data_IF_745197619037
#
_entry.id   IF_745197619037
#
_cell.length_a   1.000
_cell.length_b   1.000
_cell.length_c   1.000
_cell.angle_alpha   90.00
_cell.angle_beta   90.00
_cell.angle_gamma   90.00
#
_symmetry.space_group_name_H-M   'P 1'
#
loop_
_entity.id
_entity.type
_entity.pdbx_description
1 polymer ?
#
# COMPACT_ATOMS: atom_id res chain seq x y z
N UNK A 1 7.57 3.96 11.26
CA UNK A 1 5.87 3.11 11.70
C UNK A 1 5.86 2.75 13.24
N UNK A 2 7.34 1.44 13.41
CA UNK A 2 7.13 0.90 14.80
C UNK A 2 7.59 2.28 15.76
N UNK A 3 8.41 2.91 15.44
CA UNK A 3 8.92 4.28 16.45
C UNK A 3 7.83 5.20 17.36
N UNK A 4 7.07 5.52 16.08
CA UNK A 4 5.69 6.23 16.77
C UNK A 4 4.73 5.37 17.20
N UNK A 5 4.68 3.93 17.52
CA UNK A 5 3.93 3.45 18.16
C UNK A 5 4.53 3.57 19.24
N UNK A 6 5.80 3.23 19.60
CA UNK A 6 6.41 2.76 20.75
C UNK A 6 6.48 4.03 21.44
N UNK A 7 6.38 5.83 20.97
CA UNK A 7 6.54 6.35 21.25
C UNK A 7 5.35 7.32 21.92
N UNK A 8 4.19 6.42 21.19
CA UNK A 8 2.24 6.88 21.81
C UNK A 8 2.24 5.78 22.61
N UNK A 9 2.78 4.65 23.08
CA UNK A 9 2.37 3.84 24.05
C UNK A 9 1.48 2.88 23.51
N UNK A 10 1.67 2.74 22.23
CA UNK A 10 0.68 1.99 21.42
C UNK A 10 0.78 0.37 21.62
N UNK A 11 0.32 -0.72 22.29
CA UNK A 11 0.76 -2.07 22.37
C UNK A 11 0.57 -2.71 20.43
N UNK A 12 1.22 -3.56 20.65
CA UNK A 12 0.67 -5.00 19.21
C UNK A 12 -0.50 -5.78 20.20
N UNK A 13 -0.91 -5.89 18.88
CA UNK A 13 -2.57 -6.65 18.96
C UNK A 13 -1.65 -7.64 19.08
N UNK A 14 -2.95 -8.85 19.70
CA UNK A 14 -2.62 -10.48 19.38
C UNK A 14 -3.01 -10.82 17.79
N UNK A 15 -2.26 -12.16 17.50
CA UNK A 15 -2.26 -12.22 16.20
C UNK A 15 -3.04 -13.60 16.40
N UNK A 16 -4.68 -13.37 15.28
CA UNK A 16 -5.19 -14.68 15.49
C UNK A 16 -4.25 -16.08 14.86
N UNK A 17 -4.42 -16.93 15.21
CA UNK A 17 -3.94 -18.58 14.96
C UNK A 17 -4.78 -18.76 13.34
N UNK A 18 -4.76 -17.65 12.54
CA UNK A 18 -5.34 -17.85 10.99
C UNK A 18 -4.40 -18.73 10.30
N UNK A 19 -5.35 -19.58 9.40
CA UNK A 19 -4.94 -20.59 8.06
C UNK A 19 -5.24 -20.05 6.95
N UNK A 20 -3.73 -19.33 6.62
CA UNK A 20 -3.70 -19.34 4.54
C UNK A 20 -4.14 -20.10 3.97
N UNK A 21 -4.19 -19.94 3.11
CA UNK A 21 -4.52 -20.71 1.36
C UNK A 21 -4.25 -20.06 0.05
N UNK A 22 -3.42 -20.97 -0.66
CA UNK A 22 -3.47 -20.04 -2.12
C UNK A 22 -4.20 -21.10 -2.94
N UNK A 23 -5.55 -19.76 -3.92
CA UNK A 23 -6.18 -20.24 -4.81
C UNK A 23 -6.00 -20.07 -6.22
N UNK A 24 -5.74 -21.15 -7.05
CA UNK A 24 -5.22 -20.50 -8.16
C UNK A 24 -6.40 -20.51 -9.35
N UNK A 25 -7.77 -20.66 -9.10
CA UNK A 25 -8.81 -20.41 -9.52
C UNK A 25 -9.37 -21.82 -10.17
N UNK A 26 -8.28 -22.69 -9.87
CA UNK A 26 -9.13 -24.22 -9.81
C UNK A 26 -9.20 -25.04 -8.80
N UNK A 27 -8.10 -24.63 -8.14
CA UNK A 27 -8.06 -25.25 -6.66
C UNK A 27 -6.99 -24.45 -5.99
N UNK A 28 -6.69 -25.27 -4.78
CA UNK A 28 -5.82 -24.72 -3.57
C UNK A 28 -4.54 -25.56 -3.84
N UNK A 29 -3.54 -24.30 -4.51
CA UNK A 29 -1.93 -25.09 -4.43
C UNK A 29 -1.40 -25.11 -3.32
N UNK A 30 -1.64 -24.34 -2.56
CA UNK A 30 -1.57 -24.61 -0.93
C UNK A 30 -2.45 -24.38 0.34
N UNK A 31 -2.24 -25.11 1.16
CA UNK A 31 -3.11 -24.58 2.62
C UNK A 31 -2.22 -24.93 3.80
N UNK A 32 -2.39 -24.06 4.63
CA UNK A 32 -1.79 -24.23 5.89
C UNK A 32 -2.17 -25.13 6.73
N UNK A 33 -2.10 -25.96 7.59
CA UNK A 33 -2.37 -26.92 8.45
C UNK A 33 -2.22 -26.53 9.89
N UNK A 34 -3.11 -26.51 10.84
CA UNK A 34 -2.94 -26.56 12.23
C UNK A 34 -1.40 -26.63 13.24
N UNK A 35 -0.30 -27.05 12.37
CA UNK A 35 0.96 -27.94 12.37
C UNK A 35 1.95 -27.19 11.82
N UNK A 36 3.34 -26.66 12.12
CA UNK A 36 3.94 -25.78 12.22
C UNK A 36 4.76 -26.54 11.33
N UNK A 37 5.32 -28.35 11.56
CA UNK A 37 6.31 -28.98 11.02
C UNK A 37 5.65 -29.19 9.29
N UNK A 38 4.27 -29.49 9.49
CA UNK A 38 3.71 -30.46 8.40
C UNK A 38 3.66 -28.67 7.34
N UNK A 39 3.50 -27.30 8.17
CA UNK A 39 3.75 -26.19 6.89
C UNK A 39 4.73 -25.97 6.51
N UNK A 40 6.24 -26.16 7.13
CA UNK A 40 7.45 -26.44 6.87
C UNK A 40 7.59 -27.29 5.75
N UNK A 41 7.06 -28.73 5.74
CA UNK A 41 7.12 -29.36 5.10
C UNK A 41 6.45 -29.64 4.05
N UNK A 42 5.26 -29.34 3.63
CA UNK A 42 4.57 -28.54 2.45
C UNK A 42 5.06 -27.74 1.67
N UNK A 43 5.47 -26.56 2.10
CA UNK A 43 6.51 -25.48 1.63
C UNK A 43 7.38 -26.16 1.43
N UNK A 44 8.59 -26.78 1.70
CA UNK A 44 9.52 -27.37 0.86
C UNK A 44 9.57 -28.62 -0.23
N UNK A 45 8.65 -29.23 -0.03
CA UNK A 45 7.91 -29.92 -1.01
C UNK A 45 7.68 -29.26 -2.04
N UNK A 46 6.82 -28.03 -2.12
CA UNK A 46 6.21 -27.51 -3.31
C UNK A 46 7.22 -26.68 -3.40
N UNK A 47 7.88 -25.59 -2.97
CA UNK A 47 8.77 -24.78 -3.24
C UNK A 47 10.05 -24.78 -3.30
N UNK A 48 10.48 -25.70 -2.50
CA UNK A 48 12.12 -26.43 -2.43
C UNK A 48 12.46 -25.01 -1.73
N UNK A 49 13.60 -24.71 -1.61
CA UNK A 49 14.55 -23.57 -1.33
C UNK A 49 14.02 -22.30 -1.14
N UNK A 50 12.98 -21.73 -2.50
CA UNK A 50 12.75 -20.60 -2.72
C UNK A 50 12.03 -19.92 -1.65
N UNK A 51 11.21 -20.30 -0.79
CA UNK A 51 11.37 -19.51 0.22
C UNK A 51 12.23 -18.94 1.23
N UNK A 52 13.24 -19.77 1.55
CA UNK A 52 14.56 -19.24 2.24
C UNK A 52 15.37 -18.11 1.55
N UNK A 53 15.30 -18.22 0.38
CA UNK A 53 15.77 -17.58 -0.74
C UNK A 53 15.05 -15.89 -0.96
N UNK A 54 14.23 -16.10 -0.97
CA UNK A 54 13.14 -15.24 -0.75
C UNK A 54 13.46 -13.83 1.05
N UNK A 55 13.60 -15.16 1.70
CA UNK A 55 13.91 -14.60 3.14
C UNK A 55 15.11 -14.01 3.29
N UNK A 56 16.01 -14.28 2.59
CA UNK A 56 17.51 -13.57 2.41
C UNK A 56 17.35 -12.50 1.65
N UNK A 57 16.49 -12.38 0.02
CA UNK A 57 16.46 -11.61 -0.96
C UNK A 57 15.67 -10.20 -0.20
N UNK A 58 14.62 -10.35 0.82
CA UNK A 58 14.11 -9.28 1.53
C UNK A 58 14.26 -8.42 2.73
N UNK A 59 15.48 -9.65 3.12
CA UNK A 59 16.78 -8.94 4.38
C UNK A 59 17.48 -8.56 3.65
N UNK A 60 18.29 -8.64 2.48
CA UNK A 60 19.23 -7.86 1.88
C UNK A 60 18.51 -6.29 1.26
N UNK A 61 17.47 -6.49 0.65
CA UNK A 61 16.19 -5.05 0.37
C UNK A 61 15.93 -4.38 1.61
N UNK A 62 15.74 -4.83 2.71
CA UNK A 62 15.54 -4.10 4.20
C UNK A 62 16.54 -3.52 4.37
N UNK A 63 18.07 -3.85 4.62
CA UNK A 63 19.08 -3.58 4.55
C UNK A 63 19.65 -2.23 3.93
N UNK A 64 19.49 -2.02 2.60
CA UNK A 64 19.30 -1.87 1.55
C UNK A 64 18.80 -0.15 1.84
N UNK A 65 17.40 -0.74 1.98
CA UNK A 65 16.41 0.21 2.10
C UNK A 65 16.16 1.06 3.42
N UNK A 66 16.82 0.63 4.89
CA UNK A 66 17.21 1.23 5.94
C UNK A 66 18.35 2.45 6.18
N UNK A 67 18.72 2.81 4.94
CA UNK A 67 20.05 3.58 4.81
C UNK A 67 19.06 5.33 4.79
N UNK A 68 18.11 5.30 4.14
CA UNK A 68 17.04 6.00 3.78
C UNK A 68 16.73 7.17 5.24
N UNK A 69 16.54 6.23 6.38
CA UNK A 69 16.94 6.71 7.79
C UNK A 69 18.02 7.33 7.65
N UNK A 70 19.15 6.74 7.85
CA UNK A 70 20.51 7.61 8.41
C UNK A 70 20.45 8.81 7.15
N UNK A 71 20.59 8.94 6.46
CA UNK A 71 20.57 10.02 5.29
C UNK A 71 19.34 10.89 5.59
N UNK A 72 18.02 10.46 6.28
CA UNK A 72 16.92 11.61 6.93
C UNK A 72 17.67 12.29 8.30
N UNK A 73 18.18 11.43 9.13
CA UNK A 73 18.42 11.89 9.91
C UNK A 73 19.81 12.87 10.00
N UNK A 74 20.73 12.57 9.35
CA UNK A 74 21.28 14.05 8.16
C UNK A 74 21.16 14.80 8.10
N UNK A 75 19.94 14.98 8.20
CA UNK A 75 19.27 16.08 7.16
C UNK A 75 19.13 16.07 5.55
N UNK A 76 19.33 14.64 4.99
CA UNK A 76 19.63 14.46 3.80
C UNK A 76 18.14 14.78 2.90
N UNK A 77 17.51 15.45 1.95
CA UNK A 77 16.79 15.44 1.36
C UNK A 77 17.08 15.64 -0.20
N UNK A 78 15.84 14.68 -1.15
CA UNK A 78 15.67 15.17 -2.16
C UNK A 78 15.36 15.19 -2.83
N UNK A 79 15.32 16.12 -4.46
CA UNK A 79 14.07 16.50 -5.00
C UNK A 79 13.24 16.03 -5.98
N UNK A 80 13.56 14.78 -6.41
CA UNK A 80 13.27 13.57 -7.11
C UNK A 80 13.27 12.34 -6.52
N UNK A 81 11.98 11.42 -6.71
CA UNK A 81 11.55 10.36 -6.05
C UNK A 81 12.91 9.28 -7.02
N UNK A 82 13.31 9.52 -7.81
CA UNK A 82 14.54 8.35 -8.27
C UNK A 82 16.00 9.19 -7.43
N UNK A 83 16.38 10.68 -7.47
CA UNK A 83 17.29 10.49 -6.12
C UNK A 83 17.45 9.65 -5.08
N UNK A 84 16.03 10.01 -4.16
CA UNK A 84 16.21 9.05 -3.51
C UNK A 84 15.77 7.58 -3.08
N UNK A 85 15.35 6.96 -4.77
CA UNK A 85 15.50 5.82 -4.63
C UNK A 85 17.09 5.33 -4.98
N UNK A 86 17.71 6.07 -5.77
CA UNK A 86 19.33 5.74 -6.17
C UNK A 86 20.02 6.42 -4.74
N UNK A 87 19.61 6.94 -4.15
CA UNK A 87 20.74 6.94 -2.57
C UNK A 87 20.32 6.19 -1.55
N UNK A 88 19.05 5.37 -1.50
CA UNK A 88 19.26 3.92 -0.68
C UNK A 88 20.09 2.70 -1.55
N UNK A 89 19.82 2.71 -2.99
CA UNK A 89 20.69 1.64 -3.63
C UNK A 89 20.81 1.67 -5.11
N UNK A 90 21.95 1.75 -5.91
CA UNK A 90 21.66 1.74 -7.41
C UNK A 90 21.23 0.49 -7.93
N UNK A 91 20.80 -0.55 -7.18
CA UNK A 91 19.68 -1.77 -7.40
C UNK A 91 18.59 -1.55 -7.52
N UNK A 92 18.27 -0.62 -6.81
CA UNK A 92 16.80 -0.70 -6.74
C UNK A 92 16.02 0.36 -8.07
N UNK A 93 17.29 1.67 -8.37
CA UNK A 93 17.13 2.00 -9.56
C UNK A 93 17.22 1.46 -10.93
N UNK A 94 17.83 0.10 -10.69
CA UNK A 94 17.92 -0.64 -11.73
C UNK A 94 16.48 -1.47 -11.67
N UNK A 95 15.69 -1.62 -10.34
CA UNK A 95 14.58 -2.37 -10.28
C UNK A 95 13.59 -1.67 -10.58
N UNK A 96 13.79 -0.51 -10.56
CA UNK A 96 12.35 0.30 -11.10
C UNK A 96 11.96 0.10 -12.77
N UNK A 97 13.05 -0.21 -12.96
CA UNK A 97 13.44 -0.37 -15.20
C UNK A 97 13.07 -1.87 -15.24
N UNK A 98 13.11 -2.93 -14.30
CA UNK A 98 12.96 -4.49 -14.57
C UNK A 98 11.56 -4.56 -14.52
N UNK A 99 10.42 -5.24 -15.37
CA UNK A 99 9.57 -6.41 -15.19
C UNK A 99 9.89 -6.93 -13.46
N UNK A 100 9.01 -7.47 -12.89
CA UNK A 100 9.21 -8.07 -11.46
C UNK A 100 9.40 -9.70 -11.93
N UNK A 101 8.35 -10.17 -12.41
CA UNK A 101 8.65 -11.60 -13.06
C UNK A 101 9.70 -12.25 -13.72
N UNK A 102 10.22 -11.43 -14.54
CA UNK A 102 11.74 -11.63 -15.34
C UNK A 102 12.82 -11.52 -14.18
N UNK A 103 12.82 -10.32 -13.47
CA UNK A 103 13.80 -10.25 -12.62
C UNK A 103 13.36 -11.45 -11.50
N UNK A 104 12.43 -11.98 -11.53
CA UNK A 104 12.69 -13.12 -10.07
C UNK A 104 13.44 -14.56 -10.64
N UNK A 105 13.14 -14.40 -12.29
CA UNK A 105 13.05 -15.94 -12.51
C UNK A 105 14.77 -15.81 -13.02
N UNK A 106 15.31 -14.55 -13.83
CA UNK A 106 16.25 -14.60 -14.38
C UNK A 106 17.50 -14.30 -13.83
N UNK A 107 17.22 -12.80 -12.63
CA UNK A 107 18.44 -12.17 -12.01
C UNK A 107 18.35 -13.00 -10.41
N UNK A 108 17.52 -13.80 -10.12
CA UNK A 108 17.06 -14.27 -8.55
C UNK A 108 17.03 -15.82 -8.70
N UNK A 109 16.81 -16.19 -9.49
CA UNK A 109 17.12 -17.57 -10.33
C UNK A 109 15.72 -18.59 -8.96
N UNK A 110 14.71 -17.60 -8.90
CA UNK A 110 13.34 -18.64 -8.42
C UNK A 110 12.80 -19.25 -9.65
N UNK A 111 12.20 -20.24 -9.18
CA UNK A 111 11.57 -21.01 -9.97
C UNK A 111 10.32 -20.74 -10.22
N UNK A 112 9.76 -20.91 -11.50
CA UNK A 112 8.58 -20.23 -12.24
C UNK A 112 6.95 -20.64 -11.52
N UNK A 113 7.01 -22.20 -10.70
CA UNK A 113 6.25 -22.16 -9.57
C UNK A 113 5.79 -21.60 -8.13
N UNK A 114 7.41 -20.85 -7.98
CA UNK A 114 6.99 -19.92 -7.10
C UNK A 114 6.49 -19.19 -7.12
N UNK A 115 6.86 -18.01 -8.26
CA UNK A 115 6.87 -17.14 -8.78
C UNK A 115 5.20 -16.71 -9.51
N UNK A 116 4.51 -17.80 -10.11
CA UNK A 116 2.99 -18.57 -10.40
C UNK A 116 2.05 -18.33 -9.69
N UNK A 117 3.21 -18.88 -8.53
CA UNK A 117 1.49 -19.04 -7.09
C UNK A 117 2.04 -18.41 -5.83
N UNK A 118 3.16 -18.35 -5.20
CA UNK A 118 3.44 -18.00 -4.20
C UNK A 118 3.27 -15.95 -4.48
N UNK A 119 4.63 -15.95 -5.03
CA UNK A 119 4.85 -14.30 -5.51
C UNK A 119 3.44 -13.71 -6.00
N UNK A 120 3.02 -14.43 -6.79
CA UNK A 120 1.75 -14.20 -7.64
C UNK A 120 0.41 -13.71 -6.93
N UNK A 121 0.41 -14.42 -5.91
CA UNK A 121 -0.73 -14.74 -4.76
C UNK A 121 -0.79 -12.96 -3.66
N UNK A 122 1.09 -13.09 -3.58
CA UNK A 122 1.01 -11.90 -2.43
C UNK A 122 1.15 -10.27 -3.44
N UNK A 123 1.36 -10.35 -4.90
CA UNK A 123 1.29 -9.64 -5.48
C UNK A 123 -0.22 -9.22 -6.07
N UNK A 124 -0.79 -9.68 -6.16
CA UNK A 124 -2.24 -9.83 -6.61
C UNK A 124 -3.09 -9.30 -4.96
N UNK A 125 -2.51 -9.76 -3.98
CA UNK A 125 -3.24 -9.24 -2.91
C UNK A 125 -3.32 -7.75 -2.25
N UNK A 126 -1.82 -7.32 -2.88
CA UNK A 126 -1.66 -6.37 -2.15
C UNK A 126 -1.25 -5.37 -3.10
N UNK A 127 -1.07 -5.27 -4.62
CA UNK A 127 -1.17 -4.47 -5.54
C UNK A 127 -2.40 -4.54 -6.36
N UNK A 128 -3.28 -5.91 -6.18
CA UNK A 128 -4.08 -6.20 -7.11
C UNK A 128 -3.96 -6.05 -8.65
N UNK A 129 -2.43 -6.14 -8.76
CA UNK A 129 -1.65 -6.14 -10.25
C UNK A 129 -0.68 -7.54 -10.27
N UNK A 130 -0.20 -7.50 -11.82
CA UNK A 130 0.30 -9.04 -11.54
C UNK A 130 2.07 -9.21 -11.95
N UNK A 131 2.58 -10.02 -11.63
CA UNK A 131 4.25 -9.92 -11.68
C UNK A 131 4.69 -9.84 -13.09
N UNK A 132 3.96 -9.56 -14.01
CA UNK A 132 4.01 -9.26 -15.76
C UNK A 132 3.95 -7.59 -15.62
N UNK A 133 3.17 -7.19 -14.65
CA UNK A 133 2.67 -5.28 -14.91
C UNK A 133 3.45 -4.54 -13.98
N UNK A 134 3.76 -5.37 -12.64
CA UNK A 134 4.43 -4.42 -11.56
C UNK A 134 6.15 -4.53 -12.32
N UNK A 135 6.60 -3.34 -11.80
CA UNK A 135 8.50 -3.28 -11.61
C UNK A 135 8.82 -4.35 -10.54
N UNK A 136 10.05 -4.46 -10.65
CA UNK A 136 10.80 -5.05 -9.68
C UNK A 136 10.52 -5.00 -7.95
N UNK A 137 10.90 -3.68 -7.96
CA UNK A 137 11.11 -2.65 -6.48
C UNK A 137 9.92 -2.33 -5.96
N UNK A 138 8.25 -2.32 -6.72
CA UNK A 138 7.46 -2.84 -6.27
C UNK A 138 7.02 -4.12 -5.89
N UNK A 139 7.13 -5.08 -6.74
CA UNK A 139 7.32 -6.58 -6.31
C UNK A 139 8.56 -7.03 -5.17
N UNK A 140 9.33 -6.47 -5.05
CA UNK A 140 10.07 -6.35 -3.47
C UNK A 140 9.60 -5.91 -2.18
N UNK A 141 8.80 -5.19 -2.57
CA UNK A 141 7.91 -4.40 -1.48
C UNK A 141 6.84 -4.94 -1.54
N UNK A 142 6.25 -5.47 -2.13
CA UNK A 142 4.75 -6.25 -1.78
C UNK A 142 5.43 -7.41 -1.37
N UNK A 143 6.40 -8.39 -1.39
CA UNK A 143 6.93 -9.67 -0.77
C UNK A 143 7.70 -9.40 0.17
N UNK A 144 7.82 -7.92 0.64
CA UNK A 144 8.59 -7.90 1.89
C UNK A 144 6.87 -7.93 3.33
N UNK A 145 5.96 -8.03 2.39
CA UNK A 145 4.36 -8.05 3.37
C UNK A 145 4.24 -9.38 3.16
N UNK A 146 5.48 -10.46 3.11
CA UNK A 146 4.77 -12.11 3.21
C UNK A 146 6.20 -12.76 4.18
N UNK A 147 6.99 -11.96 4.63
CA UNK A 147 7.75 -12.42 5.47
C UNK A 147 7.39 -12.47 6.42
N UNK A 148 8.44 -13.25 7.78
CA UNK A 148 7.37 -13.25 9.12
C UNK A 148 7.72 -11.96 10.17
N UNK A 149 6.81 -11.82 11.36
CA UNK A 149 6.72 -10.73 12.26
C UNK A 149 5.97 -9.34 12.36
N UNK A 150 5.39 -9.72 11.37
CA UNK A 150 3.94 -8.41 11.00
C UNK A 150 3.36 -8.53 12.40
N UNK A 151 3.13 -7.08 12.21
CA UNK A 151 2.21 -6.67 13.57
C UNK A 151 1.07 -5.36 12.79
N UNK A 152 0.32 -5.36 13.56
CA UNK A 152 -0.79 -4.12 13.96
C UNK A 152 -0.73 -3.93 15.54
N UNK A 153 -1.02 -2.71 15.40
CA UNK A 153 -1.48 -1.84 16.38
C UNK A 153 -2.75 -2.63 17.28
N UNK A 154 -2.72 -2.23 18.54
CA UNK A 154 -4.17 -2.59 18.97
C UNK A 154 -4.73 -1.61 19.46
N UNK A 155 -6.23 -1.57 18.73
CA UNK A 155 -7.11 -0.46 18.76
C UNK A 155 -7.07 -0.32 17.02
N UNK A 156 -6.22 -0.53 16.21
CA UNK A 156 -5.70 -0.24 14.60
C UNK A 156 -5.10 0.53 14.33
N UNK A 157 -3.97 0.13 13.36
CA UNK A 157 -3.24 1.42 12.61
C UNK A 157 -3.67 2.68 12.53
N UNK A 158 -4.87 2.88 11.92
CA UNK A 158 -4.93 4.35 11.82
C UNK A 158 -4.96 5.39 13.37
N UNK A 159 -5.13 4.65 14.12
CA UNK A 159 -3.70 5.35 15.47
C UNK A 159 -2.75 5.87 15.29
N UNK A 160 -2.21 5.68 14.57
CA UNK A 160 -0.76 6.26 14.23
C UNK A 160 -0.52 7.70 13.76
N UNK A 161 -1.45 7.92 12.25
CA UNK A 161 -1.60 8.84 11.22
C UNK A 161 -2.32 10.23 12.10
N UNK A 162 -3.27 9.47 12.97
CA UNK A 162 -4.37 10.16 14.02
C UNK A 162 -3.48 10.92 14.88
N UNK A 163 -2.89 10.29 15.82
CA UNK A 163 -1.86 11.08 16.88
C UNK A 163 -0.71 12.04 16.37
N UNK A 164 -0.36 11.96 15.08
CA UNK A 164 0.47 12.63 14.29
C UNK A 164 -0.02 13.61 14.41
N UNK A 165 -1.41 13.61 13.65
CA UNK A 165 -2.15 14.90 13.02
C UNK A 165 -2.25 15.78 14.32
N UNK A 166 -2.92 15.04 15.39
CA UNK A 166 -2.69 15.68 16.83
C UNK A 166 -1.83 16.43 17.33
N UNK A 167 -0.72 15.34 17.19
CA UNK A 167 0.51 16.22 17.51
C UNK A 167 0.94 17.28 16.83
N UNK A 168 0.80 17.83 15.28
CA UNK A 168 1.44 18.61 14.56
C UNK A 168 0.69 20.14 15.14
N UNK A 169 -0.19 20.18 16.18
CA UNK A 169 -1.13 21.35 16.09
C UNK A 169 -1.59 22.50 14.80
N UNK A 170 -1.86 21.12 13.93
CA UNK A 170 -2.28 21.68 12.61
C UNK A 170 -4.13 21.75 12.58
N UNK A 171 -4.53 22.81 11.80
CA UNK A 171 -5.80 23.58 11.64
C UNK A 171 -6.30 22.51 10.43
N UNK A 172 -7.06 21.44 10.98
CA UNK A 172 -7.73 20.82 9.67
C UNK A 172 -9.23 21.21 9.55
N UNK A 173 -9.51 21.67 7.82
CA UNK A 173 -10.50 22.11 7.37
C UNK A 173 -11.00 20.90 6.37
N UNK A 174 -12.25 20.69 6.89
CA UNK A 174 -12.69 20.14 5.48
C UNK A 174 -13.44 20.64 4.80
N UNK A 175 -12.68 20.48 3.48
CA UNK A 175 -12.68 21.16 2.15
C UNK A 175 -11.82 20.75 0.94
N UNK A 176 -12.59 21.01 -0.04
CA UNK A 176 -11.91 20.79 -1.44
C UNK A 176 -10.94 21.98 -2.21
N UNK A 177 -9.83 21.70 -2.26
CA UNK A 177 -8.67 22.95 -2.67
C UNK A 177 -8.95 22.97 -4.09
N UNK A 178 -9.25 24.37 -4.86
CA UNK A 178 -9.85 24.08 -6.13
C UNK A 178 -8.94 24.86 -7.22
N UNK A 179 -8.16 25.89 -6.18
CA UNK A 179 -7.33 26.99 -7.07
C UNK A 179 -6.48 27.69 -5.62
N UNK A 180 -4.71 27.51 -6.11
CA UNK A 180 -3.92 28.01 -5.29
C UNK A 180 -3.17 29.67 -6.21
N UNK A 181 -3.40 30.71 -5.42
CA UNK A 181 -2.97 31.83 -6.18
C UNK A 181 -1.63 32.15 -5.45
N UNK A 182 -0.25 32.56 -6.21
CA UNK A 182 0.61 33.32 -5.84
C UNK A 182 0.87 34.49 -5.80
N UNK A 183 0.96 35.29 -4.71
CA UNK A 183 0.46 36.60 -4.41
C UNK A 183 2.01 37.20 -4.76
N UNK A 184 1.82 38.96 -4.86
CA UNK A 184 2.81 39.40 -5.31
C UNK A 184 4.08 39.53 -3.84
N UNK A 185 3.85 39.09 -2.65
CA UNK A 185 4.81 39.18 -2.23
C UNK A 185 5.06 37.85 -1.58
N UNK A 186 5.37 36.94 -2.75
CA UNK A 186 5.52 35.05 -2.85
C UNK A 186 4.76 34.39 -2.03
N UNK A 187 3.87 34.76 -1.32
CA UNK A 187 3.05 33.82 -0.35
C UNK A 187 1.88 33.11 -1.30
N UNK A 188 1.04 32.20 -0.55
CA UNK A 188 0.01 31.59 -1.24
C UNK A 188 -0.91 31.86 -0.62
N UNK A 189 -2.48 31.97 -1.50
CA UNK A 189 -3.72 32.12 -0.88
C UNK A 189 -4.10 30.69 -1.74
N UNK A 190 -5.25 30.65 -0.92
CA UNK A 190 -5.73 28.96 -1.09
C UNK A 190 -7.14 29.08 -1.08
N UNK A 191 -7.48 28.71 -2.51
CA UNK A 191 -9.15 28.78 -2.61
C UNK A 191 -9.67 27.63 -2.57
N UNK A 192 -10.72 27.34 -1.51
CA UNK A 192 -11.49 25.85 -1.71
C UNK A 192 -12.93 25.86 -1.41
N UNK A 193 -13.43 25.03 -1.04
CA UNK A 193 -15.23 24.59 -1.44
C UNK A 193 -15.17 23.64 -0.31
N UNK A 194 -16.23 24.15 0.77
CA UNK A 194 -16.88 23.61 1.82
C UNK A 194 -17.56 22.03 1.47
N UNK A 195 -18.25 21.50 2.54
CA UNK A 195 -19.45 20.62 1.89
C UNK A 195 -20.47 20.58 1.61
N UNK A 196 -20.80 22.28 1.98
CA UNK A 196 -22.20 22.75 1.48
C UNK A 196 -21.71 23.64 -0.09
N UNK A 197 -20.40 23.43 -0.73
CA UNK A 197 -20.57 24.30 -1.87
C UNK A 197 -20.22 25.40 -1.50
N UNK A 198 -20.10 25.79 -0.90
CA UNK A 198 -19.48 27.66 -0.50
C UNK A 198 -18.17 27.82 -0.66
N UNK A 199 -17.81 28.29 -1.86
CA UNK A 199 -16.43 29.05 -1.89
C UNK A 199 -16.13 30.07 -1.07
N UNK A 200 -15.23 29.54 -0.60
CA UNK A 200 -14.01 30.65 0.26
C UNK A 200 -12.61 30.71 0.16
N UNK A 201 -11.66 31.82 0.55
CA UNK A 201 -10.21 31.84 0.21
C UNK A 201 -9.73 32.01 1.57
N UNK A 202 -8.73 31.54 1.94
CA UNK A 202 -7.48 31.11 2.80
C UNK A 202 -7.65 32.52 3.28
N UNK A 203 -8.06 32.63 5.25
CA UNK A 203 -7.87 34.25 5.52
C UNK A 203 -6.26 34.60 5.75
N UNK A 204 -5.19 33.64 5.29
CA UNK A 204 -3.78 33.72 5.89
C UNK A 204 -2.88 33.31 5.04
N UNK A 205 -2.02 34.00 4.57
CA UNK A 205 -1.06 33.94 3.36
C UNK A 205 -0.05 32.64 4.04
N UNK A 206 0.19 31.99 2.83
CA UNK A 206 1.31 31.08 3.42
C UNK A 206 2.74 30.79 2.96
N UNK A 207 3.04 30.55 3.72
CA UNK A 207 4.90 30.33 2.70
C UNK A 207 5.51 28.98 1.59
N UNK A 208 4.07 28.15 2.46
CA UNK A 208 4.46 27.11 1.26
C UNK A 208 3.38 26.41 0.93
N UNK A 209 3.34 25.38 -0.11
CA UNK A 209 2.47 24.53 -0.30
C UNK A 209 2.80 23.11 -0.20
N UNK A 210 2.20 22.13 0.54
CA UNK A 210 2.46 20.70 0.07
C UNK A 210 1.26 19.77 -0.04
N UNK A 211 1.49 19.43 -1.70
CA UNK A 211 0.35 18.72 -1.99
C UNK A 211 0.32 17.34 -1.76
N UNK A 212 -0.58 16.81 -0.99
CA UNK A 212 -1.25 15.09 -0.92
C UNK A 212 -2.22 14.12 -1.32
N UNK A 213 -2.38 15.11 -2.53
CA UNK A 213 -3.56 14.51 -3.67
C UNK A 213 -2.52 13.55 -4.68
N UNK A 214 -3.46 12.58 -4.98
CA UNK A 214 -3.01 11.72 -6.62
C UNK A 214 -2.66 13.21 -7.81
N UNK A 215 -1.38 12.81 -8.05
CA UNK A 215 -1.24 14.28 -9.46
C UNK A 215 -1.09 13.13 -10.47
N UNK A 216 -2.51 12.96 -10.90
CA UNK A 216 -2.81 12.56 -12.40
C UNK A 216 -3.72 13.05 -13.40
N UNK A 217 -3.65 13.37 -14.46
CA UNK A 217 -4.09 13.50 -15.14
C UNK A 217 -6.00 13.22 -15.58
N UNK A 218 -6.33 12.48 -15.29
CA UNK A 218 -7.52 12.08 -15.15
C UNK A 218 -8.81 12.64 -14.28
N UNK A 219 -8.16 13.16 -13.01
CA UNK A 219 -8.59 13.14 -11.99
C UNK A 219 -8.20 14.77 -10.95
N UNK A 220 -7.13 15.43 -11.89
CA UNK A 220 -7.04 16.34 -11.16
C UNK A 220 -8.05 17.95 -11.38
N UNK A 221 -8.66 18.25 -10.54
CA UNK A 221 -9.01 19.51 -10.70
C UNK A 221 -7.76 21.06 -9.70
N UNK A 222 -7.13 20.70 -9.29
CA UNK A 222 -6.35 21.83 -8.84
C UNK A 222 -5.59 22.64 -9.79
N UNK A 223 -5.74 23.77 -9.60
CA UNK A 223 -5.17 24.40 -10.74
C UNK A 223 -4.01 25.31 -9.84
N UNK A 224 -3.08 26.25 -10.41
CA UNK A 224 -1.63 26.76 -9.43
C UNK A 224 -1.19 27.34 -10.55
N UNK A 225 -1.61 29.21 -10.29
CA UNK A 225 -0.84 30.41 -10.37
C UNK A 225 0.57 30.18 -11.64
N UNK A 226 0.54 29.91 -12.64
CA UNK A 226 2.00 29.98 -13.23
C UNK A 226 3.08 28.85 -12.88
N UNK A 227 2.51 27.90 -12.40
CA UNK A 227 2.70 26.27 -11.89
C UNK A 227 2.01 25.21 -12.87
N UNK A 228 3.17 24.42 -13.33
CA UNK A 228 3.13 23.34 -14.30
C UNK A 228 2.78 22.42 -13.13
N UNK A 229 1.82 21.55 -12.67
CA UNK A 229 1.45 20.35 -11.81
C UNK A 229 1.92 18.95 -12.79
N UNK A 230 2.20 19.01 -14.20
CA UNK A 230 2.80 18.06 -14.63
C UNK A 230 2.39 16.50 -14.28
N UNK A 231 0.83 16.68 -14.72
CA UNK A 231 -0.22 15.31 -14.06
C UNK A 231 0.62 14.28 -14.69
N UNK A 232 1.15 13.12 -13.83
CA UNK A 232 1.55 12.02 -14.50
C UNK A 232 0.30 11.38 -15.81
N UNK A 233 0.85 10.78 -16.57
CA UNK A 233 0.07 10.03 -17.36
C UNK A 233 -0.63 8.90 -17.37
N UNK A 234 -0.08 8.04 -16.17
CA UNK A 234 -0.32 6.70 -15.31
C UNK A 234 -1.66 7.22 -14.51
N UNK A 235 -2.36 5.89 -14.75
CA UNK A 235 -3.40 5.30 -13.80
C UNK A 235 -3.40 5.25 -12.47
N UNK A 236 -4.18 5.45 -11.12
CA UNK A 236 -4.60 3.89 -9.76
C UNK A 236 -4.93 3.35 -10.03
N UNK A 237 -5.04 2.43 -9.43
CA UNK A 237 -5.45 0.85 -9.09
C UNK A 237 -6.70 1.32 -8.47
N UNK A 238 -7.74 0.73 -9.01
CA UNK A 238 -9.19 1.21 -8.25
C UNK A 238 -8.96 -0.33 -7.85
N UNK A 239 -9.51 -0.38 -6.06
CA UNK A 239 -9.32 -1.72 -5.37
C UNK A 239 -10.83 -0.96 -4.27
N UNK A 240 -11.50 -2.11 -4.06
CA UNK A 240 -12.53 -2.22 -3.36
C UNK A 240 -13.03 -3.06 -2.68
N UNK A 241 -12.61 -3.35 -1.21
CA UNK A 241 -12.45 -3.60 -0.27
C UNK A 241 -14.60 -3.88 0.36
N UNK A 242 -14.59 -5.17 0.55
CA UNK A 242 -16.66 -5.48 0.26
C UNK A 242 -16.10 -6.27 1.71
N UNK A 243 -16.77 -5.74 2.78
CA UNK A 243 -16.76 -6.56 4.05
C UNK A 243 -17.94 -6.99 4.03
N UNK A 244 -18.62 -8.61 4.59
CA UNK A 244 -19.50 -9.41 4.54
C UNK A 244 -19.89 -9.64 5.77
N UNK A 245 -20.67 -9.66 6.62
CA UNK A 245 -20.76 -10.75 7.22
C UNK A 245 -21.75 -11.89 7.11
N UNK A 246 -21.41 -13.10 6.86
CA UNK A 246 -21.74 -14.20 6.59
C UNK A 246 -21.14 -15.45 6.69
N UNK A 247 -21.02 -16.24 5.94
CA UNK A 247 -20.25 -17.54 6.07
C UNK A 247 -19.94 -18.42 3.95
N UNK A 248 -18.69 -18.04 3.93
CA UNK A 248 -18.53 -18.27 2.71
C UNK A 248 -18.33 -19.45 2.07
N UNK A 249 -18.83 -19.92 0.73
CA UNK A 249 -18.96 -21.19 0.23
C UNK A 249 -18.11 -21.90 -0.25
N UNK A 250 -17.44 -22.92 0.16
CA UNK A 250 -16.69 -23.53 0.08
C UNK A 250 -16.51 -24.41 -1.05
N UNK A 251 -17.70 -24.75 -1.59
CA UNK A 251 -17.75 -25.48 -2.76
C UNK A 251 -17.20 -24.61 -4.32
N UNK A 252 -17.44 -23.56 -3.89
CA UNK A 252 -16.67 -22.05 -4.88
C UNK A 252 -15.55 -22.08 -5.03
N UNK A 253 -14.36 -22.75 -4.11
CA UNK A 253 -13.22 -22.86 -4.33
C UNK A 253 -12.65 -24.49 -4.09
N UNK A 254 -13.63 -25.63 -4.99
CA UNK A 254 -13.72 -26.67 -4.98
C UNK A 254 -13.33 -27.25 -4.08
N UNK A 255 -14.09 -27.64 -2.91
CA UNK A 255 -13.96 -27.54 -1.22
C UNK A 255 -15.32 -28.30 -0.93
N UNK A 256 -15.19 -29.83 -0.72
CA UNK A 256 -16.66 -30.78 -0.65
C UNK A 256 -16.63 -30.65 0.86
N UNK A 257 -15.84 -30.15 1.61
CA UNK A 257 -16.48 -29.86 3.08
C UNK A 257 -16.25 -28.55 2.96
N UNK A 258 -16.95 -27.83 4.42
CA UNK A 258 -16.77 -26.65 4.86
C UNK A 258 -15.62 -26.39 5.08
N UNK A 259 -14.42 -26.83 4.78
CA UNK A 259 -12.99 -26.17 5.63
C UNK A 259 -12.55 -25.76 4.50
N UNK A 260 -12.62 -24.15 4.87
CA UNK A 260 -11.95 -23.32 4.18
C UNK A 260 -10.53 -22.49 5.23
N UNK A 261 -9.84 -22.25 4.57
CA UNK A 261 -8.87 -21.42 5.17
C UNK A 261 -9.13 -20.34 5.80
N UNK A 262 -8.88 -19.51 6.49
CA UNK A 262 -9.11 -18.28 7.25
C UNK A 262 -9.00 -17.04 6.38
N UNK A 263 -7.46 -17.24 5.49
CA UNK A 263 -7.53 -16.32 4.33
C UNK A 263 -6.99 -17.10 2.96
N UNK A 264 -7.72 -16.22 2.15
CA UNK A 264 -7.60 -17.27 0.59
C UNK A 264 -6.90 -15.89 -0.38
N UNK A 265 -5.92 -16.39 -0.27
CA UNK A 265 -5.01 -15.43 -1.47
C UNK A 265 -5.15 -15.89 -2.82
N UNK A 266 -5.49 -15.45 -3.70
CA UNK A 266 -5.77 -16.02 -5.20
C UNK A 266 -4.74 -15.04 -6.22
N UNK A 267 -3.70 -16.08 -6.90
CA UNK A 267 -2.75 -16.01 -7.47
C UNK A 267 -3.16 -15.83 -8.94
N UNK A 268 -4.25 -16.24 -9.75
CA UNK A 268 -5.28 -15.82 -10.84
C UNK A 268 -5.74 -14.32 -10.92
N UNK A 269 -4.98 -13.45 -11.07
CA UNK A 269 -5.28 -12.46 -11.36
C UNK A 269 -6.37 -11.58 -12.52
N UNK A 270 -6.82 -12.43 -13.51
CA UNK A 270 -8.22 -12.12 -13.67
C UNK A 270 -9.44 -12.63 -13.40
N UNK A 271 -9.41 -13.37 -12.25
CA UNK A 271 -10.27 -13.61 -11.44
C UNK A 271 -10.66 -12.13 -10.74
N UNK A 272 -12.10 -12.37 -10.49
CA UNK A 272 -13.02 -10.52 -9.58
C UNK A 272 -12.51 -10.59 -8.30
N UNK A 273 -12.33 -11.49 -7.48
CA UNK A 273 -11.25 -11.49 -6.24
C UNK A 273 -9.86 -11.93 -6.19
N UNK A 274 -9.17 -10.76 -5.50
CA UNK A 274 -7.67 -10.70 -5.29
C UNK A 274 -7.49 -11.53 -4.11
N UNK A 275 -8.55 -11.58 -3.37
CA UNK A 275 -8.33 -12.75 -1.80
C UNK A 275 -9.94 -12.59 -0.91
N UNK A 276 -9.63 -13.53 -0.19
CA UNK A 276 -10.87 -13.45 0.72
C UNK A 276 -10.23 -13.56 2.03
N UNK A 277 -10.66 -12.93 3.17
CA UNK A 277 -10.16 -13.27 4.65
C UNK A 277 -10.95 -13.25 5.67
N UNK A 278 -10.95 -13.77 6.60
CA UNK A 278 -11.96 -13.81 7.75
C UNK A 278 -10.89 -12.42 7.96
N UNK A 279 -12.36 -11.07 8.71
CA UNK A 279 -11.57 -9.70 9.53
C UNK A 279 -11.97 -9.61 11.07
N UNK A 280 -10.92 -9.55 12.17
CA UNK A 280 -11.07 -9.78 12.94
C UNK A 280 -10.78 -7.65 13.48
N UNK A 281 -11.30 -8.03 14.92
CA UNK A 281 -11.24 -6.72 15.49
C UNK A 281 -10.38 -6.19 15.74
N UNK A 282 -9.83 -5.02 15.75
CA UNK A 282 -9.09 -4.16 16.11
C UNK A 282 -8.28 -4.33 17.18
N UNK A 283 -9.33 -4.30 18.69
CA UNK A 283 -9.30 -4.92 19.66
C UNK A 283 -9.18 -6.31 19.94
N UNK A 284 -8.91 -6.89 18.94
CA UNK A 284 -9.00 -8.84 19.17
C UNK A 284 -7.76 -9.42 19.49
N UNK A 285 -8.35 -10.13 20.61
CA UNK A 285 -7.44 -10.92 21.40
C UNK A 285 -7.46 -12.04 21.69
N UNK A 286 -6.64 -13.38 22.28
CA UNK A 286 -7.15 -14.41 22.32
C UNK A 286 -8.21 -14.72 23.39
N UNK A 287 -8.48 -14.10 24.05
CA UNK A 287 -10.06 -14.62 24.83
C UNK A 287 -11.23 -13.55 23.92
N UNK A 288 -11.19 -13.06 23.42
CA UNK A 288 -12.07 -12.55 22.71
C UNK A 288 -13.10 -13.70 22.14
N UNK A 289 -14.89 -13.61 22.63
CA UNK A 289 -15.38 -14.38 22.17
C UNK A 289 -15.35 -13.74 20.92
N UNK A 290 -16.44 -15.72 20.24
CA UNK A 290 -16.56 -16.14 19.06
C UNK A 290 -17.68 -14.93 18.67
N UNK A 291 -17.51 -14.20 17.58
CA UNK A 291 -18.37 -12.92 16.90
C UNK A 291 -18.98 -13.82 15.77
N UNK A 292 -20.40 -13.23 15.05
CA UNK A 292 -20.63 -13.30 13.78
C UNK A 292 -19.57 -12.81 12.86
N UNK A 293 -18.59 -14.09 12.01
CA UNK A 293 -17.68 -14.10 11.18
C UNK A 293 -18.17 -12.94 10.11
N UNK A 294 -17.11 -11.97 10.36
CA UNK A 294 -16.98 -10.73 8.92
C UNK A 294 -15.58 -11.38 7.99
N UNK A 295 -16.07 -11.23 6.79
CA UNK A 295 -15.17 -11.41 5.72
C UNK A 295 -14.85 -9.95 5.10
N UNK A 296 -13.37 -10.55 4.68
CA UNK A 296 -13.15 -8.93 3.77
C UNK A 296 -12.47 -9.81 2.24
N UNK A 297 -13.16 -8.84 1.32
CA UNK A 297 -13.07 -9.16 0.19
C UNK A 297 -12.20 -8.28 -0.65
N UNK A 298 -10.81 -8.45 -0.94
CA UNK A 298 -10.64 -7.57 -2.04
C UNK A 298 -10.64 -7.76 -3.90
N UNK A 299 -11.18 -6.63 -4.13
CA UNK A 299 -11.71 -6.74 -5.91
C UNK A 299 -11.52 -5.74 -6.50
N UNK A 300 -10.96 -5.45 -7.87
CA UNK A 300 -11.35 -4.54 -8.78
C UNK A 300 -12.38 -3.42 -9.19
N UNK A 301 -13.30 -4.37 -8.58
CA UNK A 301 -14.89 -3.82 -8.91
C UNK A 301 -15.54 -4.23 -7.99
N UNK A 302 -17.13 -3.56 -7.84
CA UNK A 302 -17.97 -4.03 -6.96
C UNK A 302 -18.61 -5.46 -7.32
N UNK A 303 -18.75 -5.92 -6.14
CA UNK A 303 -19.28 -7.37 -6.46
C UNK A 303 -20.83 -7.33 -6.45
N UNK A 304 -21.34 -7.55 -7.34
CA UNK A 304 -22.69 -8.04 -7.54
C UNK A 304 -23.22 -9.01 -6.66
N UNK A 305 -24.84 -9.07 -6.39
CA UNK A 305 -25.36 -9.77 -5.43
C UNK A 305 -25.01 -11.01 -6.05
N UNK A 306 -25.14 -11.95 -7.54
CA UNK A 306 -25.20 -12.91 -7.85
C UNK A 306 -24.04 -13.00 -7.84
N UNK A 307 -22.85 -12.81 -7.68
CA UNK A 307 -21.71 -12.77 -7.59
C UNK A 307 -21.44 -13.02 -6.26
N UNK A 308 -21.67 -12.40 -5.07
CA UNK A 308 -21.85 -12.64 -3.70
C UNK A 308 -22.11 -14.08 -3.23
N UNK A 309 -23.49 -14.28 -3.88
CA UNK A 309 -24.30 -15.66 -3.72
C UNK A 309 -23.68 -16.86 -4.38
N UNK A 310 -22.49 -16.05 -5.15
CA UNK A 310 -21.24 -17.86 -5.54
C UNK A 310 -20.28 -17.97 -4.61
N UNK A 311 -20.05 -17.11 -3.97
CA UNK A 311 -19.08 -16.95 -2.92
C UNK A 311 -19.38 -17.10 -1.65
N UNK A 312 -20.89 -16.73 -1.03
CA UNK A 312 -21.03 -17.33 0.06
C UNK A 312 -22.65 -18.05 0.11
N UNK A 313 -22.21 -18.58 1.07
CA UNK A 313 -23.81 -19.54 1.71
C UNK A 313 -24.86 -18.68 2.54
N UNK A 314 -24.46 -17.78 3.26
CA UNK A 314 -25.06 -16.83 4.39
C UNK A 314 -24.51 -15.36 3.56
N UNK A 315 -25.81 -14.63 3.93
CA UNK A 315 -25.05 -12.65 3.64
C UNK A 315 -26.03 -12.21 4.65
N UNK A 316 -25.59 -11.79 5.74
CA UNK A 316 -26.07 -11.18 7.02
C UNK A 316 -26.30 -8.90 6.42
N UNK A 317 -25.01 -9.51 6.08
CA UNK A 317 -25.14 -7.55 5.61
C UNK A 317 -23.21 -7.81 4.72
N UNK A 318 -23.49 -6.37 4.04
CA UNK A 318 -22.63 -5.80 3.53
C UNK A 318 -22.69 -4.81 3.34
N UNK A 319 -21.05 -4.19 3.07
CA UNK A 319 -20.36 -2.80 2.91
C UNK A 319 -18.89 -2.50 2.08
N UNK A 320 -19.02 -1.91 1.19
CA UNK A 320 -18.01 -1.75 0.24
C UNK A 320 -17.44 -0.32 0.75
N UNK A 321 -16.14 -0.26 1.10
CA UNK A 321 -15.23 0.77 0.62
C UNK A 321 -14.31 0.69 -0.87
N UNK A 322 -14.41 2.05 -0.95
CA UNK A 322 -13.71 2.23 -2.21
C UNK A 322 -12.61 3.65 -1.93
N UNK A 323 -11.61 2.40 -2.92
CA UNK A 323 -10.70 3.54 -2.71
C UNK A 323 -9.66 3.76 -4.60
N UNK A 324 -8.93 4.55 -4.70
CA UNK A 324 -7.89 4.89 -5.42
C UNK A 324 -6.58 4.03 -4.46
N UNK A 325 -5.77 3.13 -4.82
CA UNK A 325 -5.42 2.58 -3.43
C UNK A 325 -3.37 2.82 -3.91
N UNK A 326 -3.32 2.85 -5.19
CA UNK A 326 -2.10 3.29 -5.42
C UNK A 326 -2.22 3.25 -7.10
N UNK A 327 -0.67 3.58 -7.71
CA UNK A 327 -0.59 3.36 -9.47
C UNK A 327 -0.47 2.21 -9.99
N UNK A 328 -0.77 2.07 -10.70
CA UNK A 328 -0.43 0.81 -11.89
C UNK A 328 0.71 1.14 -12.10
N UNK A 329 1.64 0.07 -11.74
CA UNK A 329 3.03 0.24 -11.83
C UNK A 329 3.36 -0.44 -13.39
N UNK A 330 2.36 -0.41 -14.33
CA UNK A 330 2.56 -1.14 -15.52
C UNK A 330 3.69 -0.27 -16.44
N UNK A 331 4.80 -0.59 -16.48
CA UNK A 331 5.93 -0.05 -17.08
C UNK A 331 6.15 0.65 -18.59
N UNK A 332 5.65 2.41 -18.35
CA UNK A 332 5.54 2.90 -19.97
C UNK A 332 6.61 4.42 -19.72
N UNK A 333 7.78 3.84 -18.94
CA UNK A 333 8.89 4.81 -18.90
C UNK A 333 8.90 6.41 -18.09
N UNK A 334 7.35 6.52 -17.30
CA UNK A 334 7.08 7.19 -16.30
C UNK A 334 7.85 7.80 -15.10
N UNK A 335 8.69 6.66 -14.83
CA UNK A 335 9.51 6.47 -13.26
C UNK A 335 10.20 7.92 -13.54
N UNK A 336 10.81 8.58 -14.63
CA UNK A 336 11.82 9.52 -14.40
C UNK A 336 11.56 11.06 -13.83
N UNK A 337 10.44 11.11 -14.55
CA UNK A 337 9.66 12.17 -13.67
C UNK A 337 9.33 12.51 -12.03
N UNK A 338 8.78 11.87 -11.43
CA UNK A 338 8.35 12.13 -10.37
C UNK A 338 9.40 13.24 -9.17
N UNK A 339 8.53 14.28 -9.29
CA UNK A 339 9.55 15.61 -8.21
C UNK A 339 8.48 15.40 -7.05
N UNK A 340 9.60 15.64 -6.01
CA UNK A 340 9.25 16.07 -4.46
C UNK A 340 9.19 17.50 -4.61
N UNK A 341 9.90 18.06 -5.20
CA UNK A 341 10.05 19.88 -5.35
C UNK A 341 9.34 19.85 -6.82
N UNK A 342 7.90 20.28 -6.93
CA UNK A 342 7.17 20.81 -8.48
C UNK A 342 7.71 22.61 -8.71
N UNK A 343 7.91 23.32 -7.56
CA UNK A 343 8.66 24.53 -7.94
C UNK A 343 8.95 25.14 -6.43
N UNK A 344 8.96 26.67 -6.55
CA UNK A 344 9.65 27.26 -5.29
C UNK A 344 8.30 27.19 -4.20
N UNK A 345 8.80 26.46 -2.97
CA UNK A 345 7.58 26.44 -2.04
C UNK A 345 6.55 25.97 -2.29
N UNK A 346 6.71 25.09 -3.59
CA UNK A 346 5.74 23.91 -3.99
C UNK A 346 5.76 22.45 -4.11
N UNK A 347 5.53 21.31 -3.04
CA UNK A 347 6.36 19.89 -3.44
C UNK A 347 5.00 19.16 -2.86
N UNK A 348 5.37 18.01 -3.66
CA UNK A 348 4.55 16.80 -3.52
C UNK A 348 5.01 15.84 -2.77
N UNK A 349 4.54 15.72 -1.83
CA UNK A 349 4.67 14.35 -1.20
C UNK A 349 4.42 12.90 -1.50
N UNK A 350 3.56 12.63 -2.18
CA UNK A 350 3.06 11.41 -3.21
C UNK A 350 3.98 10.94 -3.86
N UNK A 351 5.02 11.69 -4.35
CA UNK A 351 5.54 11.48 -5.28
C UNK A 351 6.62 10.02 -5.43
N UNK A 352 6.62 9.84 -3.96
CA UNK A 352 7.01 8.51 -3.27
C UNK A 352 6.47 7.15 -3.48
N UNK A 353 4.95 7.05 -3.65
CA UNK A 353 3.92 6.49 -4.15
C UNK A 353 4.64 5.53 -5.90
N UNK A 354 4.91 6.58 -6.70
CA UNK A 354 5.67 5.99 -7.86
C UNK A 354 6.57 5.51 -7.93
N UNK A 355 7.34 4.92 -7.02
CA UNK A 355 7.96 4.30 -6.43
C UNK A 355 7.65 2.44 -5.84
N UNK A 356 7.19 3.05 -5.20
CA UNK A 356 5.99 1.96 -4.25
C UNK A 356 5.27 2.31 -3.00
N UNK A 357 3.93 1.60 -2.81
CA UNK A 357 2.53 2.44 -2.15
C UNK A 357 3.28 1.15 -0.34
N UNK A 358 3.19 2.44 0.42
CA UNK A 358 3.32 1.40 1.83
C UNK A 358 3.32 2.66 2.89
N UNK A 359 2.68 2.55 3.84
CA UNK A 359 2.52 3.15 5.30
C UNK A 359 3.79 3.91 5.52
N UNK A 360 4.86 3.03 5.42
CA UNK A 360 6.65 3.42 5.26
C UNK A 360 6.99 4.31 4.35
N UNK A 361 6.51 4.30 3.13
CA UNK A 361 6.46 4.92 1.98
C UNK A 361 6.31 6.08 1.89
N UNK A 362 5.32 6.49 2.63
CA UNK A 362 4.38 7.76 3.04
C UNK A 362 5.60 8.27 3.91
N UNK A 363 5.60 7.96 5.17
CA UNK A 363 6.29 8.27 6.19
C UNK A 363 7.43 8.81 5.58
N UNK A 364 8.67 8.18 4.63
CA UNK A 364 9.58 8.42 4.22
C UNK A 364 9.56 10.04 3.15
N UNK A 365 8.50 9.66 2.51
CA UNK A 365 7.70 11.03 1.81
C UNK A 365 7.73 12.29 2.36
N UNK A 366 6.64 12.18 3.71
CA UNK A 366 6.42 13.21 4.59
C UNK A 366 7.99 13.67 4.82
N UNK A 367 8.56 12.75 5.08
CA UNK A 367 10.12 13.40 6.34
C UNK A 367 10.87 13.89 5.13
N UNK A 368 10.97 13.26 4.00
CA UNK A 368 11.73 13.92 2.57
C UNK A 368 11.26 15.33 2.23
N UNK A 369 9.88 15.92 2.40
CA UNK A 369 9.09 17.30 2.19
C UNK A 369 9.80 18.15 3.33
N UNK A 370 9.26 17.41 4.82
CA UNK A 370 9.89 18.35 5.33
C UNK A 370 11.37 18.60 5.45
N UNK A 371 11.95 18.05 5.05
CA UNK A 371 13.51 18.51 5.27
C UNK A 371 14.31 19.44 4.33
N UNK A 372 13.18 19.38 2.97
CA UNK A 372 13.10 19.93 1.48
C UNK A 372 12.77 21.53 2.27
N UNK A 373 11.43 21.38 3.03
CA UNK A 373 11.47 23.02 3.50
C UNK A 373 12.19 23.54 3.92
N UNK A 374 12.85 22.65 5.33
CA UNK A 374 13.93 23.05 6.71
C UNK A 374 14.91 23.90 5.45
N UNK A 375 15.57 23.35 4.37
CA UNK A 375 16.59 23.55 4.18
C UNK A 375 16.28 25.12 2.68
N UNK A 376 14.46 24.85 2.68
CA UNK A 376 14.23 26.14 1.42
C UNK A 376 13.86 27.41 2.41
N UNK A 377 13.74 27.38 3.39
CA UNK A 377 13.22 28.07 4.22
C UNK A 377 14.16 28.85 5.90
N UNK A 378 15.25 28.17 5.66
CA UNK A 378 16.68 28.16 6.50
C UNK A 378 15.57 28.08 8.22
N UNK A 379 14.06 27.45 8.23
CA UNK A 379 13.94 26.83 9.52
C UNK A 379 14.40 26.37 10.79
N UNK A 380 15.77 26.43 11.54
CA UNK A 380 16.39 25.49 12.18
C UNK A 380 15.24 25.23 13.72
#
# INVERSE_FOLDING_TARGET
MKNWAEEFGYKKRDSPDDRMGIYNGVEFVFEESSWSFVNYAKIFWRYGLDPFRLNSHIKDMLSKFSKIYQLQDSGKAFETMPELITAMSDEFSKQLNLTFRPFLKEEKGFHERFIDELAAAVINCNYGQACEEVNAFVGSVGLAGAVPNLWAVNGGNFQIPQMLAEKSNSNIISAKVNHITINPDGKYTVQATDSNNNLFNSTNHYDAVVLALPLISNDLSLTIDGVDLAPHSGTYQKLIATFVRGKPRAKTFGKEDDHLPDSILVSETRLLIKSLGKNFDVNWTKSSPEHDNVYKIFSTQSIEEAQLKELFEEIKEKHEVHWFAYPKYKFDGVSKSTSFKIADGIYHVNAIEWAASAMEMSAIGGRNVALLLLKDFDVQ
#
